data_IF_206310989800
#
_entry.id   IF_206310989800
#
_cell.length_a   1.000
_cell.length_b   1.000
_cell.length_c   1.000
_cell.angle_alpha   90.00
_cell.angle_beta   90.00
_cell.angle_gamma   90.00
#
_symmetry.space_group_name_H-M   'P 1'
#
loop_
_entity.id
_entity.type
_entity.pdbx_description
1 polymer ?
#
# COMPACT_ATOMS: atom_id res chain seq x y z
N UNK A 1 -5.59 8.31 4.62
CA UNK A 1 -4.74 7.11 4.88
C UNK A 1 -4.04 6.42 3.82
N UNK A 2 -4.37 6.02 2.66
CA UNK A 2 -3.70 4.92 1.59
C UNK A 2 -2.22 5.62 0.93
N UNK A 3 -2.04 6.91 1.04
CA UNK A 3 -1.17 7.42 1.12
C UNK A 3 0.40 7.55 2.01
N UNK A 4 -0.42 7.10 3.35
CA UNK A 4 0.68 7.71 4.21
C UNK A 4 1.05 5.89 4.14
N UNK A 5 0.07 4.91 4.24
CA UNK A 5 0.17 3.90 4.13
C UNK A 5 1.75 3.00 2.82
N UNK A 6 1.57 4.22 1.88
CA UNK A 6 2.41 3.67 0.84
C UNK A 6 3.83 4.41 0.92
N UNK A 7 3.68 5.50 1.66
CA UNK A 7 4.66 6.21 2.62
C UNK A 7 5.97 5.79 2.97
N UNK A 8 4.44 5.08 4.30
CA UNK A 8 5.38 4.17 5.17
C UNK A 8 6.28 3.01 4.63
N UNK A 9 5.59 2.23 3.99
CA UNK A 9 6.06 0.87 3.16
C UNK A 9 7.48 1.22 2.37
N UNK A 10 7.18 2.56 1.61
CA UNK A 10 8.36 2.59 0.86
C UNK A 10 9.71 3.34 1.48
N UNK A 11 9.60 4.10 2.78
CA UNK A 11 10.55 4.09 4.08
C UNK A 11 10.89 2.92 4.77
N UNK A 12 10.02 2.35 4.99
CA UNK A 12 10.84 1.11 5.99
C UNK A 12 11.39 -0.16 4.81
N UNK A 13 11.25 0.11 3.67
CA UNK A 13 12.23 -0.64 2.94
C UNK A 13 13.35 -0.61 2.37
N UNK A 14 13.66 1.11 2.74
CA UNK A 14 14.85 1.34 2.80
C UNK A 14 15.65 1.49 4.28
N UNK A 15 15.15 0.88 5.25
CA UNK A 15 14.92 1.76 6.91
C UNK A 15 16.18 -0.07 7.45
N UNK A 16 17.08 0.41 7.40
CA UNK A 16 18.08 -0.07 8.19
C UNK A 16 17.68 -0.99 9.24
N UNK A 17 16.52 -1.62 9.68
CA UNK A 17 15.86 -2.08 10.85
C UNK A 17 15.78 -3.75 10.72
N UNK A 18 16.44 -4.68 11.09
CA UNK A 18 16.09 -6.38 10.75
C UNK A 18 14.73 -6.40 11.22
N UNK A 19 14.21 -5.46 12.37
CA UNK A 19 12.20 -5.70 12.36
C UNK A 19 11.68 -4.30 11.76
N UNK A 20 11.95 -4.58 10.62
CA UNK A 20 10.89 -3.12 9.74
C UNK A 20 9.70 -3.24 9.18
N UNK A 21 10.04 -4.78 9.52
CA UNK A 21 7.72 -5.53 9.05
C UNK A 21 7.16 -5.27 10.35
N UNK A 22 7.50 -5.26 11.43
CA UNK A 22 7.02 -5.03 13.13
C UNK A 22 6.67 -3.46 13.09
N UNK A 23 8.31 -2.91 12.89
CA UNK A 23 8.20 -1.02 12.84
C UNK A 23 7.05 -0.58 11.83
N UNK A 24 7.01 -1.16 10.50
CA UNK A 24 5.82 -0.61 9.67
C UNK A 24 4.45 -1.15 10.25
N UNK A 25 4.35 -2.33 10.78
CA UNK A 25 3.11 -2.78 11.19
C UNK A 25 2.52 -1.85 12.19
N UNK A 26 3.27 -1.46 13.45
CA UNK A 26 3.08 -0.76 14.69
C UNK A 26 3.25 1.36 13.70
N UNK A 27 3.57 1.19 12.07
CA UNK A 27 3.59 2.99 12.02
C UNK A 27 1.75 2.62 11.19
N UNK A 28 1.85 1.50 11.01
CA UNK A 28 0.26 1.69 10.12
C UNK A 28 -0.87 1.49 11.21
N UNK A 29 -0.26 1.30 12.54
CA UNK A 29 -1.69 0.79 13.68
C UNK A 29 -1.53 2.56 14.32
N UNK A 30 -0.91 3.17 13.97
CA UNK A 30 -0.80 5.11 14.18
C UNK A 30 -1.22 5.87 13.11
N UNK A 31 -1.67 5.29 12.09
CA UNK A 31 -2.14 6.12 11.04
C UNK A 31 -3.03 6.66 10.87
N UNK A 32 -4.12 5.99 11.40
CA UNK A 32 -5.29 6.40 12.02
C UNK A 32 -5.47 7.55 13.04
N UNK A 33 -4.83 7.25 14.00
CA UNK A 33 -4.70 8.49 15.45
C UNK A 33 -4.11 9.50 14.87
N UNK A 34 -3.20 9.45 14.23
CA UNK A 34 -2.49 10.15 13.05
C UNK A 34 -3.67 11.20 12.59
N UNK A 35 -4.22 10.85 11.60
CA UNK A 35 -5.27 11.55 10.71
C UNK A 35 -6.07 11.89 11.31
N UNK A 36 -6.43 11.79 12.61
CA UNK A 36 -7.37 12.10 13.51
C UNK A 36 -6.91 13.18 14.73
N UNK A 37 -5.97 13.13 14.76
CA UNK A 37 -5.32 14.39 15.26
C UNK A 37 -4.69 13.74 16.56
N UNK A 38 -4.41 12.63 16.79
CA UNK A 38 -3.52 12.03 17.84
C UNK A 38 -2.13 11.68 17.27
N UNK A 39 -1.15 12.43 18.12
CA UNK A 39 -0.02 12.41 17.50
C UNK A 39 0.76 11.50 18.64
N UNK A 40 0.56 11.15 19.74
CA UNK A 40 1.08 10.06 20.78
C UNK A 40 2.18 9.46 20.09
N UNK A 41 1.81 8.57 19.35
CA UNK A 41 2.96 7.81 18.75
C UNK A 41 3.28 8.19 17.39
N UNK A 42 3.21 8.86 17.02
CA UNK A 42 3.85 9.46 15.24
C UNK A 42 5.47 9.63 15.47
N UNK A 43 6.15 9.01 14.91
CA UNK A 43 7.45 8.97 13.97
C UNK A 43 7.97 10.43 13.29
N UNK A 44 8.91 10.60 12.91
CA UNK A 44 10.10 11.35 12.22
C UNK A 44 10.36 10.78 11.08
N UNK A 45 9.84 10.66 9.94
CA UNK A 45 9.46 12.04 9.17
C UNK A 45 8.12 12.32 8.97
N UNK A 46 7.11 11.49 9.34
CA UNK A 46 5.62 11.33 8.64
C UNK A 46 4.84 11.99 9.78
N UNK A 47 5.25 12.31 11.02
CA UNK A 47 4.21 13.71 11.25
C UNK A 47 4.70 14.76 11.11
N UNK A 48 4.56 16.09 10.52
CA UNK A 48 4.97 17.14 10.43
C UNK A 48 4.64 17.98 11.94
N UNK A 49 5.32 18.90 12.17
CA UNK A 49 4.85 19.88 13.14
C UNK A 49 3.68 20.63 13.25
N UNK A 50 3.72 21.09 12.20
CA UNK A 50 2.35 21.70 11.82
C UNK A 50 0.90 21.18 12.16
N UNK A 51 0.70 19.80 11.61
CA UNK A 51 -0.52 18.93 12.11
C UNK A 51 -0.63 18.69 13.50
N UNK A 52 0.93 18.46 14.30
CA UNK A 52 0.22 18.98 15.91
C UNK A 52 -0.57 19.48 16.23
N UNK A 53 -1.05 20.69 15.65
CA UNK A 53 -1.71 21.64 16.09
C UNK A 53 -3.39 21.28 15.59
N UNK A 54 -3.81 19.89 14.93
CA UNK A 54 -4.92 19.90 14.35
C UNK A 54 -5.85 19.05 15.42
N UNK A 55 -7.24 19.20 15.67
CA UNK A 55 -8.22 19.01 16.69
C UNK A 55 -8.03 17.35 16.76
N UNK A 56 -7.49 17.36 17.90
CA UNK A 56 -8.26 16.00 18.27
C UNK A 56 -9.57 15.41 18.39
N UNK A 57 -9.64 14.70 17.82
CA UNK A 57 -11.31 13.78 17.39
C UNK A 57 -11.66 12.38 17.58
N UNK A 58 -10.41 11.79 18.01
CA UNK A 58 -9.99 10.46 18.47
C UNK A 58 -11.21 10.03 18.90
N UNK A 59 -11.37 10.84 20.62
CA UNK A 59 -12.00 9.97 21.10
C UNK A 59 -13.57 10.39 20.82
N UNK A 60 -14.08 11.44 20.36
CA UNK A 60 -15.31 11.37 19.53
C UNK A 60 -15.61 10.47 17.94
N UNK A 61 -14.82 10.16 17.66
CA UNK A 61 -14.38 9.24 16.79
C UNK A 61 -14.95 7.57 17.38
N UNK A 62 -14.05 7.91 18.98
CA UNK A 62 -14.51 6.09 19.58
C UNK A 62 -15.49 6.04 20.03
N UNK A 63 -16.39 7.51 21.03
CA UNK A 63 -17.82 7.26 20.74
C UNK A 63 -18.67 7.01 20.22
N UNK A 64 -18.41 7.21 18.69
CA UNK A 64 -19.43 7.03 17.84
C UNK A 64 -19.40 4.95 17.20
N UNK A 65 -18.26 4.68 17.81
CA UNK A 65 -17.41 3.23 17.03
C UNK A 65 -17.20 3.20 15.95
N UNK A 66 -16.65 4.89 15.29
CA UNK A 66 -15.97 4.75 13.97
C UNK A 66 -14.98 4.30 14.29
N UNK A 67 -14.43 4.94 14.70
CA UNK A 67 -12.84 4.57 15.32
C UNK A 67 -12.51 3.11 15.37
N UNK A 68 -13.83 2.30 16.15
CA UNK A 68 -13.05 0.77 15.98
C UNK A 68 -13.42 0.07 14.33
N UNK A 69 -14.34 0.51 13.74
CA UNK A 69 -14.07 0.01 12.16
C UNK A 69 -13.18 0.71 11.47
N UNK A 70 -12.55 1.73 11.60
CA UNK A 70 -11.23 1.92 10.94
C UNK A 70 -10.01 1.26 11.89
N UNK A 71 -9.88 0.87 12.67
CA UNK A 71 -8.96 0.44 13.32
C UNK A 71 -9.22 -1.35 13.17
N UNK A 72 -10.59 -2.02 12.57
CA UNK A 72 -10.49 -2.88 12.69
C UNK A 72 -9.88 -3.59 11.05
N UNK A 73 -10.23 -2.53 10.35
CA UNK A 73 -9.41 -2.54 8.57
C UNK A 73 -7.75 -2.56 8.89
N UNK A 74 -7.54 -1.24 9.43
CA UNK A 74 -5.93 -1.29 9.43
C UNK A 74 -4.93 -2.05 10.39
N UNK A 75 -5.79 -3.31 11.34
CA UNK A 75 -4.69 -4.16 11.80
C UNK A 75 -5.47 -5.33 11.12
N UNK A 76 -6.30 -5.52 9.79
CA UNK A 76 -6.34 -6.50 8.85
C UNK A 76 -4.96 -6.20 8.28
N UNK A 77 -5.04 -4.79 7.64
CA UNK A 77 -3.78 -4.80 6.44
C UNK A 77 -2.67 -4.43 7.03
N UNK A 78 -2.25 -4.50 8.67
CA UNK A 78 -0.69 -4.07 9.31
C UNK A 78 -0.68 -5.64 9.30
N UNK A 79 -1.73 -6.31 9.50
CA UNK A 79 -0.80 -7.79 9.67
C UNK A 79 -0.44 -8.53 8.29
N UNK A 80 -0.86 -7.52 7.08
CA UNK A 80 0.52 -8.07 5.93
C UNK A 80 1.28 -6.91 6.02
N UNK A 81 2.14 -6.37 7.06
CA UNK A 81 3.25 -5.88 6.67
C UNK A 81 4.71 -6.23 6.50
N UNK A 82 4.46 -7.27 6.25
CA UNK A 82 5.92 -8.13 5.63
C UNK A 82 5.62 -8.65 4.35
N UNK A 83 4.26 -8.90 4.25
CA UNK A 83 3.59 -8.61 2.41
C UNK A 83 4.18 -7.89 1.74
N UNK A 84 4.17 -6.40 2.57
CA UNK A 84 3.74 -5.46 1.54
C UNK A 84 5.44 -4.97 1.36
N UNK A 85 6.06 -4.75 2.90
CA UNK A 85 7.50 -4.60 2.55
C UNK A 85 8.17 -5.35 1.70
N UNK A 86 7.78 -6.72 1.59
CA UNK A 86 8.88 -7.41 -0.05
C UNK A 86 7.92 -7.50 -1.47
N UNK A 87 6.77 -6.74 -1.06
CA UNK A 87 6.21 -7.01 -2.08
C UNK A 87 5.59 -8.12 -3.15
N UNK A 88 4.85 -8.60 -1.88
CA UNK A 88 4.72 -10.58 -2.05
C UNK A 88 2.93 -10.14 -2.39
N UNK A 89 2.90 -10.66 -3.31
CA UNK A 89 1.42 -11.32 -3.58
C UNK A 89 1.22 -12.80 -3.59
N UNK A 90 0.24 -13.19 -3.37
CA UNK A 90 -0.36 -14.38 -3.13
C UNK A 90 -1.27 -14.78 -4.89
N UNK A 91 -0.99 -13.95 -5.41
CA UNK A 91 -1.58 -14.31 -6.68
C UNK A 91 -0.87 -13.97 -7.95
N UNK A 92 0.11 -14.68 -8.43
CA UNK A 92 1.16 -14.46 -9.73
C UNK A 92 0.39 -14.62 -10.74
N UNK A 93 -0.78 -14.71 -11.04
CA UNK A 93 -1.72 -15.33 -12.01
C UNK A 93 -2.08 -13.52 -12.11
N UNK A 94 -2.87 -13.32 -11.38
CA UNK A 94 -3.37 -12.17 -11.46
C UNK A 94 -2.25 -11.04 -11.63
N UNK A 95 -1.42 -11.06 -11.30
CA UNK A 95 0.18 -10.27 -11.47
C UNK A 95 0.26 -9.85 -12.72
N UNK A 96 0.41 -11.33 -13.15
CA UNK A 96 1.05 -11.55 -14.63
C UNK A 96 0.16 -10.83 -15.80
N UNK A 97 -1.54 -11.15 -15.38
CA UNK A 97 -2.27 -10.52 -15.99
C UNK A 97 -2.84 -9.53 -16.16
N UNK A 98 -2.55 -8.95 -15.20
CA UNK A 98 -2.81 -7.40 -14.52
C UNK A 98 -1.53 -6.66 -16.12
N UNK A 99 -0.27 -7.23 -15.67
CA UNK A 99 0.81 -6.57 -16.86
C UNK A 99 -0.09 -7.23 -18.76
N UNK A 100 0.09 -8.28 -18.89
CA UNK A 100 -0.68 -8.79 -19.86
C UNK A 100 -1.82 -7.78 -20.27
N UNK A 101 -2.93 -6.98 -19.34
CA UNK A 101 -3.49 -6.38 -19.61
C UNK A 101 -3.34 -4.80 -19.96
N UNK A 102 -2.09 -4.11 -19.27
CA UNK A 102 -1.57 -3.33 -19.27
C UNK A 102 -0.92 -3.31 -21.23
N UNK A 103 -0.19 -4.20 -21.51
CA UNK A 103 0.54 -4.52 -22.85
C UNK A 103 -0.55 -4.30 -23.78
N UNK A 104 -1.71 -5.48 -23.51
CA UNK A 104 -3.20 -5.20 -24.40
C UNK A 104 -4.09 -3.64 -24.61
N UNK A 105 -3.81 -2.69 -23.36
CA UNK A 105 -3.82 -1.19 -23.70
C UNK A 105 -4.88 -1.47 -22.94
N UNK A 106 -5.54 -2.41 -22.59
CA UNK A 106 -6.97 -2.55 -21.69
C UNK A 106 -7.92 -2.96 -23.46
N UNK A 107 -9.01 -3.60 -23.06
CA UNK A 107 -9.97 -3.72 -24.07
C UNK A 107 -10.09 -2.40 -25.25
N UNK A 108 -9.42 -1.89 -26.67
CA UNK A 108 -9.56 -1.15 -27.31
C UNK A 108 -8.90 -1.20 -28.47
N UNK A 109 -7.42 -1.34 -28.54
CA UNK A 109 -6.10 -0.74 -29.29
C UNK A 109 -5.84 -2.26 -29.98
N UNK A 110 -6.25 -1.81 -31.04
CA UNK A 110 -6.26 -2.74 -32.20
C UNK A 110 -6.18 -4.64 -32.24
N UNK A 111 -7.50 -5.16 -31.91
CA UNK A 111 -7.86 -6.50 -31.72
C UNK A 111 -7.51 -6.89 -33.46
N UNK A 112 -7.53 -6.13 -34.45
CA UNK A 112 -7.63 -6.96 -35.61
C UNK A 112 -6.62 -7.25 -36.17
N UNK A 113 -5.56 -6.66 -35.99
CA UNK A 113 -3.75 -7.44 -36.71
C UNK A 113 -3.34 -8.16 -35.86
N UNK A 114 -3.41 -9.62 -36.88
CA UNK A 114 -2.92 -11.03 -37.13
C UNK A 114 -1.90 -11.21 -36.02
N UNK A 115 -1.37 -11.97 -34.93
CA UNK A 115 -0.45 -12.29 -34.23
C UNK A 115 -0.47 -10.69 -32.91
N UNK A 116 -1.16 -9.89 -33.16
CA UNK A 116 -1.06 -8.39 -32.22
C UNK A 116 -1.07 -9.27 -30.49
N UNK A 117 -2.22 -10.13 -29.59
CA UNK A 117 -2.36 -10.60 -28.96
C UNK A 117 -0.73 -11.28 -28.49
N UNK A 118 -0.16 -11.97 -29.24
CA UNK A 118 0.56 -13.43 -29.00
C UNK A 118 1.82 -12.28 -28.78
N UNK A 119 1.99 -11.25 -29.55
CA UNK A 119 2.84 -10.11 -29.43
C UNK A 119 3.20 -9.41 -27.98
N UNK A 120 1.72 -9.25 -27.77
CA UNK A 120 1.62 -8.42 -26.60
C UNK A 120 2.03 -9.40 -25.09
N UNK A 121 1.32 -10.79 -25.24
CA UNK A 121 1.79 -11.18 -24.22
C UNK A 121 3.25 -11.84 -24.15
N UNK A 122 4.03 -12.05 -25.57
CA UNK A 122 5.57 -11.90 -25.34
C UNK A 122 6.21 -11.12 -24.31
N UNK A 123 5.30 -9.83 -24.82
CA UNK A 123 6.21 -8.29 -24.73
C UNK A 123 6.03 -8.52 -22.64
N UNK A 124 4.58 -9.08 -22.53
CA UNK A 124 4.93 -9.14 -20.84
C UNK A 124 5.53 -10.08 -20.61
N UNK A 125 5.54 -11.11 -20.85
CA UNK A 125 6.64 -12.33 -20.31
C UNK A 125 7.65 -11.91 -20.16
N UNK A 126 8.63 -10.87 -21.17
CA UNK A 126 10.00 -10.67 -21.29
C UNK A 126 9.76 -9.65 -19.93
N UNK A 127 8.89 -8.54 -19.95
CA UNK A 127 8.56 -7.22 -19.11
C UNK A 127 8.27 -8.25 -17.18
N UNK A 128 7.52 -8.83 -17.04
CA UNK A 128 7.48 -9.85 -16.16
C UNK A 128 8.84 -10.68 -14.98
N UNK A 129 9.64 -11.25 -16.23
CA UNK A 129 11.14 -11.58 -16.27
C UNK A 129 12.24 -10.68 -15.45
N UNK A 130 12.18 -9.94 -16.75
CA UNK A 130 12.64 -8.46 -16.57
C UNK A 130 13.10 -7.88 -15.12
N UNK A 131 12.65 -7.56 -14.67
CA UNK A 131 12.66 -6.66 -13.20
C UNK A 131 13.45 -5.50 -13.39
N UNK A 132 12.77 -4.45 -14.46
CA UNK A 132 13.32 -3.32 -14.70
C UNK A 132 12.46 -2.47 -13.56
#
# INVERSE_FOLDING_TARGET
MRRAVITATAFYAEYPSKDRAFDLQKCMMNIPYHTFGRHDQCIEPFCKKEERKEKDVVDDLRSSGLLFRVMAIMQNLSGHSKSLLFASNNNCVEQFNAIVAKYIGGKRVNFCLRNSYQDHCNGAVISHNSRF
#
